data_IF_290209236393
#
_entry.id   IF_290209236393
#
_cell.length_a   1.000
_cell.length_b   1.000
_cell.length_c   1.000
_cell.angle_alpha   90.00
_cell.angle_beta   90.00
_cell.angle_gamma   90.00
#
_symmetry.space_group_name_H-M   'P 1'
#
loop_
_entity.id
_entity.type
_entity.pdbx_description
1 polymer ?
#
# COMPACT_ATOMS: atom_id res chain seq x y z
N UNK A 1 2.20 2.76 -16.17
CA UNK A 1 1.04 3.55 -15.92
C UNK A 1 -0.57 3.80 -15.84
N UNK A 2 -0.60 3.05 -17.36
CA UNK A 2 -2.28 3.16 -17.62
C UNK A 2 -2.87 1.91 -16.95
N UNK A 3 -2.14 0.83 -16.68
CA UNK A 3 -2.76 -0.54 -15.77
C UNK A 3 -3.60 0.16 -14.43
N UNK A 4 -3.04 0.79 -13.55
CA UNK A 4 -3.54 1.40 -12.37
C UNK A 4 -5.06 1.99 -12.49
N UNK A 5 -5.28 3.18 -13.43
CA UNK A 5 -6.02 4.30 -13.62
C UNK A 5 -7.02 3.47 -14.55
N UNK A 6 -6.76 2.41 -15.20
CA UNK A 6 -7.93 1.30 -15.63
C UNK A 6 -8.52 0.35 -14.44
N UNK A 7 -8.05 0.23 -13.28
CA UNK A 7 -8.57 -0.67 -12.24
C UNK A 7 -9.71 0.57 -11.56
N UNK A 8 -9.39 1.43 -11.65
CA UNK A 8 -10.19 2.57 -10.73
C UNK A 8 -11.58 2.57 -11.32
N UNK A 9 -11.43 2.70 -12.85
CA UNK A 9 -13.01 2.95 -13.88
C UNK A 9 -13.55 1.52 -13.95
N UNK A 10 -12.44 -0.04 -13.53
CA UNK A 10 -13.78 -0.90 -13.79
C UNK A 10 -14.58 -1.17 -12.80
N UNK A 11 -14.71 -0.54 -11.96
CA UNK A 11 -15.99 -0.20 -11.01
C UNK A 11 -16.92 0.30 -11.30
N UNK A 12 -16.86 1.21 -12.27
CA UNK A 12 -18.04 2.44 -12.28
C UNK A 12 -18.44 1.22 -13.85
N UNK A 13 -17.35 0.84 -14.80
CA UNK A 13 -17.62 -0.19 -15.90
C UNK A 13 -18.74 -1.71 -15.58
N UNK A 14 -18.10 -2.05 -14.36
CA UNK A 14 -18.92 -3.18 -13.48
C UNK A 14 -20.25 -2.53 -12.97
N UNK A 15 -20.65 -1.86 -12.75
CA UNK A 15 -22.00 -1.34 -12.18
C UNK A 15 -23.02 -0.57 -13.32
N UNK A 16 -22.38 -0.29 -14.09
CA UNK A 16 -23.31 -0.08 -15.91
C UNK A 16 -23.41 -1.35 -15.98
N UNK A 17 -22.56 -2.39 -16.28
CA UNK A 17 -22.76 -3.48 -16.72
C UNK A 17 -23.66 -4.35 -16.62
N UNK A 18 -23.76 -4.34 -15.13
CA UNK A 18 -24.72 -5.19 -14.03
C UNK A 18 -26.01 -4.58 -14.63
N UNK A 19 -26.24 -3.07 -14.40
CA UNK A 19 -27.69 -2.45 -14.67
C UNK A 19 -27.64 -2.82 -16.28
N UNK A 20 -27.33 -2.48 -17.21
CA UNK A 20 -27.87 -2.98 -18.56
C UNK A 20 -28.43 -4.25 -18.26
N UNK A 21 -27.83 -5.25 -18.03
CA UNK A 21 -27.64 -6.90 -18.02
C UNK A 21 -29.70 -6.75 -17.22
N UNK A 22 -29.59 -6.18 -16.30
CA UNK A 22 -30.71 -6.36 -15.49
C UNK A 22 -31.64 -5.45 -16.02
N UNK A 23 -31.78 -4.62 -16.98
CA UNK A 23 -32.75 -3.61 -17.87
C UNK A 23 -33.11 -4.99 -18.91
N UNK A 24 -32.34 -5.48 -19.47
CA UNK A 24 -32.29 -6.67 -20.77
C UNK A 24 -32.83 -7.94 -20.22
N UNK A 25 -32.53 -8.08 -19.03
CA UNK A 25 -33.62 -9.52 -18.51
C UNK A 25 -34.69 -9.36 -18.04
N UNK A 26 -34.87 -7.90 -17.78
CA UNK A 26 -36.33 -7.45 -17.10
C UNK A 26 -37.39 -7.35 -18.61
N UNK A 27 -36.67 -6.74 -19.92
CA UNK A 27 -37.45 -6.48 -20.70
C UNK A 27 -38.00 -7.81 -21.33
N UNK A 28 -36.60 -8.79 -21.43
CA UNK A 28 -36.95 -10.03 -21.72
C UNK A 28 -37.58 -10.79 -21.50
N UNK A 29 -37.87 -10.80 -19.99
CA UNK A 29 -39.31 -11.16 -18.77
C UNK A 29 -40.61 -10.58 -19.31
N UNK A 30 -40.58 -9.47 -19.53
CA UNK A 30 -41.61 -9.22 -20.32
C UNK A 30 -42.09 -9.58 -21.11
N UNK A 31 -41.36 -9.71 -22.01
CA UNK A 31 -41.60 -10.23 -23.64
C UNK A 31 -42.53 -11.57 -23.33
N UNK A 32 -41.63 -12.43 -22.59
CA UNK A 32 -42.16 -13.92 -22.83
C UNK A 32 -43.58 -13.25 -22.04
N UNK A 33 -44.30 -12.86 -20.84
CA UNK A 33 -44.72 -12.93 -20.18
C UNK A 33 -45.79 -12.34 -21.24
N UNK A 34 -46.05 -10.98 -21.73
CA UNK A 34 -46.77 -10.21 -22.46
C UNK A 34 -47.16 -10.96 -24.14
N UNK A 35 -46.35 -12.04 -24.04
CA UNK A 35 -46.63 -12.33 -25.83
C UNK A 35 -47.73 -13.46 -25.98
N UNK A 36 -49.12 -13.16 -26.41
CA UNK A 36 -49.89 -14.12 -26.43
C UNK A 36 -49.91 -15.00 -27.44
N UNK A 37 -49.24 -14.75 -28.80
CA UNK A 37 -49.25 -15.83 -29.65
C UNK A 37 -48.47 -16.97 -29.73
N UNK A 38 -47.65 -16.91 -28.27
CA UNK A 38 -46.99 -18.28 -28.12
C UNK A 38 -47.04 -18.99 -27.10
N UNK A 39 -47.44 -19.97 -27.07
CA UNK A 39 -47.35 -21.68 -26.38
C UNK A 39 -48.28 -21.45 -24.92
N UNK A 40 -48.51 -22.79 -24.62
CA UNK A 40 -48.68 -23.41 -23.50
C UNK A 40 -48.27 -22.53 -22.01
N UNK A 41 -49.16 -22.46 -21.19
CA UNK A 41 -48.62 -22.19 -20.12
C UNK A 41 -47.28 -22.80 -19.29
N UNK A 42 -47.62 -24.50 -19.73
CA UNK A 42 -45.98 -24.88 -19.63
C UNK A 42 -45.16 -24.17 -19.94
N UNK A 43 -44.96 -23.86 -21.50
CA UNK A 43 -43.46 -23.22 -22.17
C UNK A 43 -43.28 -22.05 -21.35
N UNK A 44 -44.07 -21.35 -21.27
CA UNK A 44 -43.97 -19.66 -20.70
C UNK A 44 -43.11 -20.54 -19.06
N UNK A 45 -43.68 -21.17 -18.25
CA UNK A 45 -43.09 -21.94 -16.76
C UNK A 45 -41.49 -21.89 -17.25
N UNK A 46 -41.58 -23.17 -18.26
CA UNK A 46 -39.90 -23.63 -18.47
C UNK A 46 -39.07 -22.48 -19.26
N UNK A 47 -39.23 -21.17 -19.53
CA UNK A 47 -38.57 -20.59 -20.45
C UNK A 47 -38.30 -19.48 -19.51
N UNK A 48 -38.84 -18.94 -18.60
CA UNK A 48 -38.85 -18.42 -17.24
C UNK A 48 -38.02 -19.24 -16.23
N UNK A 49 -38.35 -20.19 -16.26
CA UNK A 49 -37.04 -21.19 -15.13
C UNK A 49 -35.66 -21.23 -15.73
N UNK A 50 -35.98 -21.38 -17.05
CA UNK A 50 -34.65 -21.55 -18.11
C UNK A 50 -33.32 -20.33 -17.87
N UNK A 51 -34.31 -19.20 -17.86
CA UNK A 51 -33.52 -17.70 -18.22
C UNK A 51 -33.17 -17.37 -16.36
N UNK A 52 -33.66 -17.66 -15.33
CA UNK A 52 -33.30 -18.14 -13.87
C UNK A 52 -32.39 -18.69 -13.64
N UNK A 53 -32.16 -20.23 -14.07
CA UNK A 53 -30.73 -20.85 -14.17
C UNK A 53 -29.62 -20.27 -14.89
N UNK A 54 -30.18 -19.42 -16.32
CA UNK A 54 -28.84 -18.95 -16.82
C UNK A 54 -27.85 -17.89 -16.43
N UNK A 55 -29.28 -16.72 -15.50
CA UNK A 55 -28.90 -15.89 -14.73
C UNK A 55 -27.82 -15.97 -13.52
N UNK A 56 -28.85 -17.55 -12.33
CA UNK A 56 -27.89 -18.05 -11.47
C UNK A 56 -26.56 -18.90 -12.16
N UNK A 57 -26.32 -19.35 -13.07
CA UNK A 57 -25.20 -19.53 -13.92
C UNK A 57 -24.09 -18.42 -13.96
N UNK A 58 -24.22 -17.73 -14.49
CA UNK A 58 -23.65 -16.06 -14.55
C UNK A 58 -23.34 -15.79 -13.02
N UNK A 59 -24.06 -15.70 -12.13
CA UNK A 59 -23.38 -15.07 -10.91
C UNK A 59 -22.72 -15.89 -10.42
N UNK A 60 -23.08 -17.36 -10.34
CA UNK A 60 -21.93 -18.11 -9.68
C UNK A 60 -20.77 -17.78 -10.63
N UNK A 61 -20.50 -18.11 -11.74
CA UNK A 61 -19.69 -18.09 -12.55
C UNK A 61 -18.62 -16.90 -12.02
N UNK A 62 -19.64 -15.51 -12.34
CA UNK A 62 -18.97 -14.01 -11.46
C UNK A 62 -17.98 -14.25 -10.15
N UNK A 63 -19.40 -15.06 -9.08
CA UNK A 63 -18.57 -15.11 -7.73
C UNK A 63 -16.96 -15.80 -8.34
N UNK A 64 -17.17 -17.11 -8.88
CA UNK A 64 -15.79 -17.84 -8.94
C UNK A 64 -14.87 -17.42 -9.88
N UNK A 65 -14.98 -16.17 -10.68
CA UNK A 65 -14.01 -16.06 -11.38
C UNK A 65 -13.22 -14.03 -10.30
N UNK A 66 -14.45 -13.88 -9.60
CA UNK A 66 -13.71 -12.85 -8.72
C UNK A 66 -13.59 -13.22 -7.21
N UNK A 67 -13.69 -14.19 -7.26
CA UNK A 67 -13.05 -15.23 -6.07
C UNK A 67 -11.28 -14.94 -6.09
N UNK A 68 -10.39 -14.29 -5.10
CA UNK A 68 -9.46 -14.02 -5.85
C UNK A 68 -8.73 -15.21 -5.28
N UNK A 69 -7.99 -16.24 -6.01
CA UNK A 69 -7.16 -17.16 -5.55
C UNK A 69 -6.38 -16.91 -4.32
N UNK A 70 -6.74 -16.79 -3.20
CA UNK A 70 -6.10 -16.32 -1.62
C UNK A 70 -5.30 -17.27 -2.21
N UNK A 71 -3.82 -17.06 -2.59
CA UNK A 71 -2.48 -17.95 -2.20
C UNK A 71 -2.34 -17.87 -0.71
N UNK A 72 -3.17 -18.97 0.17
CA UNK A 72 -3.04 -18.85 1.38
C UNK A 72 -1.40 -19.04 2.24
N UNK A 73 -0.82 -19.31 1.29
CA UNK A 73 0.64 -19.31 1.87
C UNK A 73 1.43 -17.70 1.76
N UNK A 74 0.77 -16.65 1.53
CA UNK A 74 1.03 -15.30 1.77
C UNK A 74 0.77 -15.06 3.03
N UNK A 75 0.02 -15.35 3.73
CA UNK A 75 -1.22 -15.17 5.23
C UNK A 75 0.05 -14.89 6.01
N UNK A 76 0.59 -15.96 6.20
CA UNK A 76 1.62 -16.25 7.16
C UNK A 76 2.66 -15.48 7.43
N UNK A 77 3.28 -14.98 6.05
CA UNK A 77 4.47 -14.82 5.90
C UNK A 77 3.95 -13.33 5.94
N UNK A 78 3.05 -12.33 5.69
CA UNK A 78 2.59 -11.14 5.74
C UNK A 78 2.09 -11.04 7.23
N UNK A 79 1.78 -12.15 8.06
CA UNK A 79 1.44 -11.74 9.46
C UNK A 79 2.87 -11.54 10.25
N UNK A 80 3.57 -12.24 10.04
CA UNK A 80 5.12 -11.80 10.35
C UNK A 80 5.74 -10.70 10.12
N UNK A 81 5.83 -10.26 9.13
CA UNK A 81 6.28 -9.08 8.79
C UNK A 81 5.50 -8.30 9.64
N UNK A 82 4.21 -8.32 9.60
CA UNK A 82 3.03 -7.15 9.89
C UNK A 82 3.79 -7.29 11.69
N UNK A 83 3.81 -8.28 12.29
CA UNK A 83 4.27 -8.24 13.62
C UNK A 83 5.44 -7.84 13.70
N UNK A 84 6.72 -7.98 12.80
CA UNK A 84 8.10 -7.43 12.81
C UNK A 84 8.18 -5.75 12.97
N UNK A 85 7.01 -5.71 12.05
CA UNK A 85 7.24 -3.82 11.77
C UNK A 85 7.23 -3.69 12.84
N UNK A 86 6.07 -3.83 13.37
CA UNK A 86 4.94 -3.27 14.33
C UNK A 86 5.65 -3.23 15.80
N UNK A 87 6.50 -4.00 15.99
CA UNK A 87 7.71 -4.33 17.31
C UNK A 87 8.87 -3.26 17.30
N UNK A 88 9.27 -3.31 15.93
CA UNK A 88 10.38 -2.41 15.25
C UNK A 88 9.66 -0.86 15.83
N UNK A 89 8.46 -0.27 14.82
CA UNK A 89 8.13 0.85 15.36
C UNK A 89 7.87 1.21 16.85
N UNK A 90 7.35 0.13 17.53
CA UNK A 90 6.82 0.60 18.86
C UNK A 90 8.52 0.06 19.63
N UNK A 91 9.50 -0.05 19.26
CA UNK A 91 11.34 0.11 20.18
C UNK A 91 11.65 1.12 19.58
N UNK A 92 11.25 1.98 18.38
CA UNK A 92 11.66 3.29 18.02
C UNK A 92 10.90 4.23 18.84
N UNK A 93 9.54 4.08 18.97
CA UNK A 93 8.73 5.22 19.79
C UNK A 93 8.92 4.95 21.35
N UNK A 94 9.21 3.99 21.86
CA UNK A 94 9.89 3.80 23.18
C UNK A 94 11.18 4.05 23.65
N UNK A 95 11.96 4.17 22.17
CA UNK A 95 13.23 4.84 22.10
C UNK A 95 13.56 6.39 22.57
N UNK A 96 12.40 7.64 21.93
CA UNK A 96 12.64 8.77 21.50
C UNK A 96 11.41 9.28 22.71
N UNK A 97 10.97 10.70 22.89
CA UNK A 97 9.98 11.21 23.65
C UNK A 97 8.91 11.35 22.60
N UNK A 98 7.78 11.56 22.94
CA UNK A 98 6.60 11.44 22.38
C UNK A 98 6.35 12.94 21.40
N UNK A 99 6.10 13.31 20.29
CA UNK A 99 6.18 13.85 19.38
C UNK A 99 7.51 13.82 18.52
N UNK A 100 8.60 13.12 18.95
CA UNK A 100 9.50 12.89 17.76
C UNK A 100 9.46 12.84 16.59
N UNK A 101 10.50 13.88 16.25
CA UNK A 101 10.25 13.63 14.21
C UNK A 101 11.28 12.26 13.96
N UNK A 102 10.87 11.73 13.00
CA UNK A 102 11.93 10.38 12.25
C UNK A 102 12.04 10.81 10.73
N UNK A 103 13.44 11.17 10.34
CA UNK A 103 13.39 11.24 8.73
C UNK A 103 13.30 10.10 8.43
N UNK A 104 12.88 9.82 7.15
CA UNK A 104 12.19 8.36 6.52
C UNK A 104 13.41 8.40 5.10
N UNK A 105 14.29 7.51 4.74
CA UNK A 105 14.85 7.01 3.71
C UNK A 105 14.63 5.97 2.84
N UNK A 106 14.71 5.86 1.90
CA UNK A 106 15.00 6.70 0.85
C UNK A 106 14.66 7.66 0.88
N UNK A 107 14.15 9.18 0.01
CA UNK A 107 13.28 9.71 -0.34
C UNK A 107 12.47 9.36 -1.58
N UNK A 108 11.24 9.31 -1.34
CA UNK A 108 10.24 8.77 -2.04
C UNK A 108 9.14 9.87 -2.13
N UNK A 109 8.84 9.52 -3.86
CA UNK A 109 7.31 10.73 -4.37
C UNK A 109 6.55 10.78 -3.97
N UNK A 110 5.68 10.95 -2.87
CA UNK A 110 3.97 10.41 -2.69
C UNK A 110 2.83 11.23 -3.87
N UNK A 111 2.14 10.96 -3.93
CA UNK A 111 1.39 9.65 -4.52
C UNK A 111 2.08 9.00 -5.73
N UNK A 112 2.50 7.56 -6.09
CA UNK A 112 2.66 6.85 -7.00
C UNK A 112 4.08 7.57 -7.94
N UNK A 113 5.17 6.56 -7.13
CA UNK A 113 6.46 7.17 -8.02
C UNK A 113 6.76 5.79 -8.37
N UNK A 114 6.55 4.74 -8.03
CA UNK A 114 6.60 3.62 -8.15
C UNK A 114 8.00 2.82 -7.83
N UNK A 115 7.82 1.39 -7.70
CA UNK A 115 8.45 0.67 -6.90
C UNK A 115 10.41 1.22 -6.74
N UNK A 116 11.20 1.12 -5.99
CA UNK A 116 12.42 1.30 -6.10
C UNK A 116 13.04 -0.24 -5.90
N UNK A 117 13.87 -0.64 -6.33
CA UNK A 117 13.95 -2.44 -5.61
C UNK A 117 12.93 -3.00 -5.53
N UNK A 118 13.01 -3.59 -4.14
CA UNK A 118 12.00 -4.14 -3.65
C UNK A 118 11.29 -3.52 -2.71
N UNK A 119 11.64 -2.04 -2.59
CA UNK A 119 10.66 -1.43 -1.46
C UNK A 119 9.54 -0.82 -2.66
N UNK A 120 7.97 -1.16 -2.51
CA UNK A 120 6.91 -0.46 -2.96
C UNK A 120 6.33 0.81 -2.66
N UNK A 121 6.08 2.03 -3.30
CA UNK A 121 5.16 2.74 -2.85
C UNK A 121 4.61 3.38 -1.58
N UNK A 122 4.50 2.47 -1.11
CA UNK A 122 3.64 2.94 0.73
C UNK A 122 4.08 2.01 1.85
N UNK A 123 5.55 1.68 1.47
CA UNK A 123 6.38 0.70 2.30
C UNK A 123 6.94 2.10 3.54
N UNK A 124 6.89 3.19 3.18
CA UNK A 124 7.25 3.89 4.38
C UNK A 124 5.87 4.25 5.19
N UNK A 125 4.51 3.99 5.31
CA UNK A 125 3.75 4.56 5.90
C UNK A 125 3.67 3.47 6.93
N UNK A 126 4.48 2.27 7.34
CA UNK A 126 4.85 1.27 7.97
C UNK A 126 5.26 2.06 9.53
N UNK A 127 6.23 3.07 9.51
CA UNK A 127 6.64 4.23 10.69
C UNK A 127 5.01 4.44 11.38
N UNK A 128 4.07 5.44 10.05
CA UNK A 128 2.91 6.01 10.36
C UNK A 128 2.05 4.68 11.16
N UNK A 129 1.82 3.87 10.57
CA UNK A 129 0.46 2.54 10.48
C UNK A 129 0.85 1.95 12.03
N UNK A 130 2.25 1.88 12.63
CA UNK A 130 2.52 1.49 13.85
C UNK A 130 2.58 2.28 15.09
N UNK A 131 3.30 3.82 14.81
CA UNK A 131 3.46 4.51 15.85
C UNK A 131 2.02 5.00 16.47
N UNK A 132 2.47 5.90 17.36
CA UNK A 132 0.68 6.64 17.96
C UNK A 132 0.98 8.62 17.90
N UNK A 133 2.71 8.63 18.26
CA UNK A 133 3.03 9.52 18.77
C UNK A 133 4.09 10.23 17.81
N UNK A 134 4.91 9.29 17.07
CA UNK A 134 6.19 9.86 16.20
C UNK A 134 5.54 10.91 15.00
N UNK A 135 6.15 11.59 14.51
CA UNK A 135 5.92 12.65 13.44
C UNK A 135 6.98 11.64 12.26
N UNK A 136 6.55 11.16 11.23
CA UNK A 136 7.22 10.96 10.12
C UNK A 136 7.15 11.73 8.79
N UNK A 137 8.38 11.50 8.20
CA UNK A 137 9.00 12.50 7.08
C UNK A 137 8.18 12.17 6.07
N UNK A 138 7.74 10.81 5.59
CA UNK A 138 7.07 10.79 4.56
C UNK A 138 5.43 10.89 4.06
N UNK A 139 5.22 11.04 2.80
CA UNK A 139 4.12 12.03 2.41
C UNK A 139 3.57 13.00 2.23
N UNK A 140 4.58 13.53 2.35
CA UNK A 140 4.66 14.89 1.47
C UNK A 140 4.43 14.70 0.24
N UNK A 141 3.00 16.20 -0.51
CA UNK A 141 2.45 15.82 -2.03
C UNK A 141 3.74 16.36 -2.63
N UNK A 142 3.97 15.66 -4.24
CA UNK A 142 5.17 15.95 -5.07
C UNK A 142 4.56 17.34 -5.47
N UNK A 143 5.45 17.97 -5.39
CA UNK A 143 5.16 19.35 -6.17
C UNK A 143 5.10 20.63 -5.33
N UNK A 144 4.90 19.93 -3.32
CA UNK A 144 4.53 20.89 -2.60
C UNK A 144 6.22 21.27 -2.21
N UNK A 145 6.12 22.73 -0.99
CA UNK A 145 7.14 23.55 -0.84
C UNK A 145 8.32 22.06 -0.08
N UNK A 146 7.17 21.57 0.68
CA UNK A 146 7.71 19.62 1.73
C UNK A 146 8.37 19.29 1.06
N UNK A 147 7.57 18.54 0.00
CA UNK A 147 8.28 17.70 -0.80
C UNK A 147 9.68 18.06 -1.73
N UNK A 148 9.82 19.16 -2.07
CA UNK A 148 10.91 19.93 -2.33
C UNK A 148 12.06 19.99 -1.45
N UNK A 149 11.61 20.07 0.05
CA UNK A 149 12.57 20.15 0.69
C UNK A 149 12.59 19.09 1.49
N UNK A 150 12.09 17.82 1.31
CA UNK A 150 12.46 16.17 1.27
C UNK A 150 13.46 15.84 0.62
N UNK A 151 13.13 16.06 -0.49
CA UNK A 151 13.84 15.79 -2.09
C UNK A 151 15.28 16.21 -1.96
N UNK A 152 15.85 17.60 -1.64
CA UNK A 152 16.94 18.40 -0.96
C UNK A 152 17.49 17.73 0.13
N UNK A 153 16.76 17.30 0.76
CA UNK A 153 17.40 16.82 2.59
C UNK A 153 17.83 15.30 2.12
N UNK A 154 16.89 14.52 1.28
CA UNK A 154 17.31 13.41 0.62
C UNK A 154 18.30 12.98 -0.29
N UNK A 155 18.83 14.22 -0.75
CA UNK A 155 20.51 14.18 -2.12
C UNK A 155 21.45 14.48 -1.35
N UNK A 156 21.57 14.90 -0.06
CA UNK A 156 22.60 15.15 0.59
C UNK A 156 23.70 14.00 0.78
N UNK A 157 24.76 14.89 0.97
CA UNK A 157 25.77 13.89 1.71
C UNK A 157 25.13 13.14 2.97
N UNK A 158 25.41 12.26 3.58
CA UNK A 158 25.23 11.62 4.97
C UNK A 158 25.68 12.51 5.98
N UNK A 159 26.45 12.93 6.21
CA UNK A 159 27.67 13.84 6.87
C UNK A 159 26.39 14.93 7.43
N UNK A 160 26.31 15.16 6.23
CA UNK A 160 25.47 17.04 6.10
C UNK A 160 24.41 16.94 6.44
N UNK A 161 23.91 15.47 5.72
CA UNK A 161 22.32 15.49 6.15
C UNK A 161 21.81 14.73 7.60
N UNK A 162 22.80 14.29 8.71
CA UNK A 162 22.52 14.25 9.63
C UNK A 162 22.91 15.05 10.74
N UNK A 163 24.20 16.26 10.30
CA UNK A 163 24.02 17.56 10.89
C UNK A 163 22.99 18.23 10.83
N UNK A 164 22.15 18.69 9.43
CA UNK A 164 21.03 19.36 8.91
C UNK A 164 19.67 18.57 9.75
N UNK A 165 19.95 17.64 9.73
CA UNK A 165 18.43 16.89 10.55
C UNK A 165 18.54 17.56 11.95
N UNK A 166 19.73 17.53 12.51
CA UNK A 166 19.72 17.42 14.01
C UNK A 166 19.70 18.91 14.07
N UNK A 167 19.82 19.85 13.51
CA UNK A 167 19.48 21.52 13.51
C UNK A 167 18.23 21.62 13.48
N UNK A 168 16.85 20.66 12.63
CA UNK A 168 16.16 20.55 12.36
C UNK A 168 15.33 20.26 13.87
N UNK A 169 15.75 19.44 14.31
CA UNK A 169 15.59 18.56 15.73
C UNK A 169 14.44 17.45 15.72
N UNK A 170 15.06 16.86 14.38
CA UNK A 170 14.53 15.48 14.27
C UNK A 170 14.97 14.52 15.35
N UNK A 171 15.09 13.41 16.07
CA UNK A 171 15.32 12.48 16.82
C UNK A 171 16.72 11.16 16.09
N UNK A 172 15.67 10.80 15.30
CA UNK A 172 16.77 9.73 14.02
C UNK A 172 16.31 10.17 12.71
N UNK A 173 16.78 8.73 12.53
CA UNK A 173 16.59 8.37 10.85
C UNK A 173 16.35 6.96 10.76
N UNK A 174 15.31 6.68 10.08
CA UNK A 174 14.60 5.62 9.53
C UNK A 174 14.81 4.85 8.04
N UNK A 175 15.42 3.78 8.15
CA UNK A 175 15.83 3.59 6.27
C UNK A 175 14.66 2.16 6.39
N UNK A 176 13.96 2.27 4.82
CA UNK A 176 13.66 0.98 4.35
C UNK A 176 14.51 0.63 3.61
N UNK A 177 15.53 -0.95 4.38
CA UNK A 177 16.44 -1.33 3.47
C UNK A 177 16.39 -2.28 1.89
N UNK A 178 15.34 -2.25 1.69
CA UNK A 178 14.40 -2.98 0.36
C UNK A 178 15.13 -1.95 -0.40
N UNK A 179 14.63 -0.73 -0.82
CA UNK A 179 15.02 0.32 -1.63
C UNK A 179 16.77 0.31 -1.73
N UNK A 180 17.50 -0.53 -1.25
CA UNK A 180 19.18 -0.49 -1.41
C UNK A 180 19.19 -1.74 -1.69
N UNK A 181 20.68 -1.46 -3.03
CA UNK A 181 21.59 -2.70 -2.97
C UNK A 181 22.12 -2.94 -2.00
N UNK A 182 22.87 -4.50 -1.84
CA UNK A 182 23.39 -4.57 -0.88
C UNK A 182 24.82 -4.13 -0.43
N UNK A 183 25.35 -3.34 -1.21
CA UNK A 183 26.94 -2.88 -1.33
C UNK A 183 26.17 -1.21 -0.83
N UNK A 184 25.77 -0.32 -1.74
CA UNK A 184 24.68 0.93 -0.97
C UNK A 184 24.43 1.03 0.57
N UNK A 185 23.59 0.11 0.86
CA UNK A 185 23.28 -0.20 1.75
C UNK A 185 24.54 -0.57 3.15
N UNK A 186 25.23 -1.16 2.75
CA UNK A 186 26.58 -0.98 3.69
C UNK A 186 27.48 -0.40 4.48
N UNK A 187 27.23 0.79 2.88
CA UNK A 187 28.20 1.71 2.83
C UNK A 187 27.25 3.33 3.54
N UNK A 188 25.83 3.08 3.55
CA UNK A 188 24.99 3.67 3.90
C UNK A 188 24.98 3.63 5.84
N UNK A 189 25.17 2.57 6.26
CA UNK A 189 24.51 1.83 7.17
C UNK A 189 26.26 2.10 8.15
N UNK A 190 26.89 1.51 7.23
CA UNK A 190 28.33 1.81 8.28
C UNK A 190 29.14 3.56 8.34
N UNK A 191 28.33 4.16 7.62
CA UNK A 191 28.59 5.64 7.62
C UNK A 191 27.42 6.27 8.96
N UNK A 192 26.36 6.22 8.71
CA UNK A 192 25.63 6.04 10.13
C UNK A 192 25.83 6.17 11.38
N UNK A 193 26.57 4.38 11.27
CA UNK A 193 27.14 4.26 13.04
C UNK A 193 28.55 5.09 12.71
N UNK A 194 29.22 4.90 12.21
CA UNK A 194 30.18 6.29 12.47
C UNK A 194 30.28 7.46 12.68
N UNK A 195 29.21 8.23 12.24
CA UNK A 195 28.55 9.37 12.52
C UNK A 195 28.37 9.42 13.65
N UNK A 196 27.36 8.56 13.76
CA UNK A 196 26.45 8.61 15.14
C UNK A 196 26.63 8.15 16.54
N UNK A 197 28.19 7.01 16.07
CA UNK A 197 29.00 6.54 17.14
C UNK A 197 27.62 5.54 18.02
N UNK A 198 26.76 5.05 17.24
CA UNK A 198 25.63 4.39 18.59
C UNK A 198 25.24 2.81 17.27
N UNK A 199 25.22 1.74 17.83
CA UNK A 199 24.55 0.57 17.09
C UNK A 199 23.47 0.80 16.67
N UNK A 200 22.25 0.52 15.59
CA UNK A 200 21.43 0.87 14.80
C UNK A 200 20.55 0.11 15.70
N UNK A 201 18.93 0.19 15.46
CA UNK A 201 18.06 -0.92 15.61
C UNK A 201 17.40 -1.49 14.09
N UNK A 202 17.81 -2.53 14.48
CA UNK A 202 17.31 -3.70 13.01
C UNK A 202 15.99 -4.58 13.32
N UNK A 203 15.19 -4.09 12.34
CA UNK A 203 13.83 -5.24 12.69
C UNK A 203 14.06 -6.23 12.46
N UNK A 204 13.43 -7.58 13.06
CA UNK A 204 13.28 -9.13 13.33
C UNK A 204 13.48 -9.82 11.64
N UNK A 205 12.72 -8.84 10.55
CA UNK A 205 12.44 -9.50 9.18
C UNK A 205 13.69 -9.03 8.00
N UNK A 206 14.48 -7.80 8.98
CA UNK A 206 15.86 -7.26 8.27
C UNK A 206 15.32 -5.93 7.09
N UNK A 207 14.09 -5.34 7.14
CA UNK A 207 13.61 -4.74 6.15
C UNK A 207 13.84 -3.22 6.66
N UNK A 208 13.98 -3.30 8.15
CA UNK A 208 14.05 -2.16 8.44
C UNK A 208 15.59 -1.67 9.59
N UNK A 209 15.65 -0.16 9.28
CA UNK A 209 17.14 -0.17 10.01
C UNK A 209 16.59 0.97 10.50
N UNK A 210 16.97 1.73 12.02
CA UNK A 210 16.74 2.76 12.91
C UNK A 210 18.13 3.34 13.40
N UNK A 211 18.58 4.66 13.18
CA UNK A 211 19.89 5.08 14.26
C UNK A 211 18.86 6.62 14.79
N UNK A 212 19.00 6.45 15.92
CA UNK A 212 18.09 7.57 17.02
C UNK A 212 18.59 8.33 17.86
N UNK A 213 20.05 8.37 17.88
CA UNK A 213 20.81 9.10 18.66
C UNK A 213 21.26 10.51 18.12
N UNK A 214 20.05 11.46 17.81
CA UNK A 214 20.31 12.97 17.59
C UNK A 214 20.11 13.31 19.00
N UNK A 215 20.82 13.40 19.63
CA UNK A 215 20.74 14.01 20.82
C UNK A 215 21.41 15.75 20.15
N UNK A 216 20.44 16.68 21.01
CA UNK A 216 20.95 18.21 20.79
C UNK A 216 22.32 17.73 21.51
N UNK A 217 23.77 18.74 21.40
CA UNK A 217 24.55 18.75 22.31
C UNK A 217 24.41 20.11 23.15
#
# INVERSE_FOLDING_TARGET
RCSETYNRISIFIEYVSILAVALLVNELIRVIKDNKKVVSAWAKRISLVLTGCIFGLMCLFSIWEGYPQLATPAYDTNKMNYISDKNFVENIENSVEAGSMIYQLPYHEYPEYGPVNDMWDYHLYIGYLHSKTLKWSYGSIKGRDEDKWNKNVGSMPIDKMVSYLKEQGFAGIYIDRRAYEEEELTTLEGSLKQILNEEPMISDNENSYASLNFKCL
#
